data_IF_468586161968
#
_entry.id   IF_468586161968
#
_cell.length_a   1.000
_cell.length_b   1.000
_cell.length_c   1.000
_cell.angle_alpha   90.00
_cell.angle_beta   90.00
_cell.angle_gamma   90.00
#
_symmetry.space_group_name_H-M   'P 1'
#
loop_
_entity.id
_entity.type
_entity.pdbx_description
1 polymer ?
#
# COMPACT_ATOMS: atom_id res chain seq x y z
N UNK A 1 -5.42 15.64 -26.13
CA UNK A 1 -3.91 15.31 -24.70
C UNK A 1 -4.55 15.62 -23.88
N UNK A 2 -4.97 15.06 -22.99
CA UNK A 2 -4.71 15.88 -21.61
C UNK A 2 -3.67 16.00 -20.92
N UNK A 3 -2.91 17.23 -19.94
CA UNK A 3 -1.97 16.91 -19.49
C UNK A 3 -1.75 16.08 -18.13
N UNK A 4 -0.92 15.66 -18.25
CA UNK A 4 -0.46 14.61 -17.06
C UNK A 4 -0.15 15.70 -15.75
N UNK A 5 -0.68 15.06 -14.24
CA UNK A 5 -0.40 15.77 -13.22
C UNK A 5 1.49 15.44 -13.42
N UNK A 6 2.10 15.82 -12.57
CA UNK A 6 3.50 16.25 -12.09
C UNK A 6 3.60 17.06 -10.98
N UNK A 7 3.86 16.87 -9.73
CA UNK A 7 3.81 17.35 -8.44
C UNK A 7 4.58 16.76 -7.34
N UNK A 8 5.26 17.67 -6.77
CA UNK A 8 5.74 16.97 -5.12
C UNK A 8 5.14 16.44 -4.39
N UNK A 9 6.13 15.72 -4.35
CA UNK A 9 5.53 14.05 -3.10
C UNK A 9 4.57 15.23 -1.89
N UNK A 10 5.89 16.06 -1.25
CA UNK A 10 5.22 16.91 -0.46
C UNK A 10 3.77 17.34 -0.15
N UNK A 11 3.37 18.02 -1.64
CA UNK A 11 2.14 18.47 -1.89
C UNK A 11 0.75 17.58 -1.59
N UNK A 12 1.33 16.20 -1.72
CA UNK A 12 0.39 14.93 -0.97
C UNK A 12 0.08 14.91 0.38
N UNK A 13 0.33 16.37 1.26
CA UNK A 13 0.40 16.64 2.43
C UNK A 13 1.36 15.80 3.20
N UNK A 14 0.87 15.82 4.59
CA UNK A 14 1.85 15.69 5.94
C UNK A 14 1.92 13.79 5.58
N UNK A 15 3.21 13.26 6.08
CA UNK A 15 3.33 12.02 6.31
C UNK A 15 2.52 11.39 7.67
N UNK A 16 1.41 10.26 7.33
CA UNK A 16 1.34 9.85 8.84
C UNK A 16 1.98 9.41 10.16
N UNK A 17 2.88 9.73 9.64
CA UNK A 17 4.06 9.42 10.78
C UNK A 17 4.55 10.59 11.63
N UNK A 18 4.63 11.38 10.83
CA UNK A 18 4.48 13.12 11.48
C UNK A 18 3.17 13.77 11.77
N UNK A 19 1.83 13.43 11.41
CA UNK A 19 0.41 14.22 11.61
C UNK A 19 0.02 12.81 11.69
N UNK A 20 -0.40 11.72 12.54
CA UNK A 20 -1.15 10.62 12.99
C UNK A 20 -2.09 10.55 12.69
N UNK A 21 -3.27 11.63 12.77
CA UNK A 21 -4.48 11.86 12.49
C UNK A 21 -5.03 12.26 11.07
N UNK A 22 -3.59 12.22 10.21
CA UNK A 22 -3.74 12.06 8.70
C UNK A 22 -4.15 11.06 8.08
N UNK A 23 -3.93 9.41 8.91
CA UNK A 23 -3.60 8.24 8.64
C UNK A 23 -4.69 7.95 7.40
N UNK A 24 -4.66 6.71 6.51
CA UNK A 24 -3.57 6.35 6.39
C UNK A 24 -2.94 7.61 5.12
N UNK A 25 -3.23 8.90 5.54
CA UNK A 25 -2.39 9.98 4.01
C UNK A 25 -3.07 9.81 2.99
N UNK A 26 -2.95 11.43 2.23
CA UNK A 26 -3.67 11.79 1.08
C UNK A 26 -2.63 10.49 -0.17
N UNK A 27 -3.69 9.85 -1.34
CA UNK A 27 -3.24 9.14 -2.49
C UNK A 27 -3.75 10.23 -3.49
N UNK A 28 -2.73 10.16 -4.71
CA UNK A 28 -2.98 10.13 -5.64
C UNK A 28 -4.41 9.56 -5.96
N UNK A 29 -5.01 10.32 -6.80
CA UNK A 29 -6.50 9.35 -7.59
C UNK A 29 -6.09 8.67 -8.70
N UNK A 30 -4.96 8.75 -9.23
CA UNK A 30 -3.98 7.70 -10.23
C UNK A 30 -3.18 6.89 -9.88
N UNK A 31 -2.65 6.33 -11.17
CA UNK A 31 -1.36 5.32 -10.88
C UNK A 31 -0.08 6.89 -10.94
N UNK A 32 1.08 6.06 -10.24
CA UNK A 32 2.21 6.89 -10.40
C UNK A 32 3.39 6.19 -10.68
N UNK A 33 4.44 7.13 -10.82
CA UNK A 33 5.69 7.11 -11.14
C UNK A 33 6.34 7.97 -9.78
N UNK A 34 6.27 7.49 -8.49
CA UNK A 34 7.73 8.39 -7.36
C UNK A 34 9.14 8.32 -8.17
N UNK A 35 9.68 9.16 -8.08
CA UNK A 35 10.91 9.87 -8.77
C UNK A 35 11.42 10.90 -8.05
N UNK A 36 12.41 11.04 -7.55
CA UNK A 36 13.15 11.81 -6.95
C UNK A 36 12.54 12.94 -6.48
N UNK A 37 11.35 12.54 -5.47
CA UNK A 37 10.48 13.18 -4.53
C UNK A 37 9.42 14.06 -5.30
N UNK A 38 8.99 13.44 -7.00
CA UNK A 38 8.14 13.89 -7.82
C UNK A 38 7.19 13.17 -8.10
N UNK A 39 6.09 12.96 -8.15
CA UNK A 39 4.81 12.26 -8.40
C UNK A 39 4.38 12.58 -9.80
N UNK A 40 4.52 11.91 -11.00
CA UNK A 40 4.36 11.43 -11.71
C UNK A 40 2.70 10.40 -12.44
N UNK A 41 2.00 11.22 -12.67
CA UNK A 41 0.89 10.54 -13.04
C UNK A 41 1.32 9.52 -14.37
N UNK A 42 0.43 8.13 -14.19
CA UNK A 42 0.58 6.92 -14.89
C UNK A 42 -1.04 6.86 -15.54
N UNK A 43 -1.04 6.99 -16.69
CA UNK A 43 -1.80 6.27 -17.96
C UNK A 43 -2.00 5.27 -18.31
N UNK A 44 -2.39 3.84 -17.27
CA UNK A 44 -2.45 2.45 -17.29
C UNK A 44 -3.83 2.22 -18.29
N UNK A 45 -3.08 1.80 -19.65
CA UNK A 45 -4.10 1.48 -20.94
C UNK A 45 -3.90 0.07 -21.21
N UNK A 46 -3.22 -0.59 -20.75
CA UNK A 46 -2.35 -2.21 -21.39
C UNK A 46 -1.46 -3.21 -20.07
N UNK A 47 -0.41 -3.28 -20.65
CA UNK A 47 0.62 -3.53 -19.55
C UNK A 47 0.93 -2.48 -18.71
N UNK A 48 1.07 -2.45 -17.08
CA UNK A 48 1.64 -1.27 -16.66
C UNK A 48 3.11 -0.91 -17.14
N UNK A 49 4.20 -1.34 -17.51
CA UNK A 49 5.38 -1.02 -17.92
C UNK A 49 5.32 -0.33 -19.86
N UNK A 50 3.74 -0.74 -19.94
CA UNK A 50 3.55 0.60 -21.28
C UNK A 50 3.07 1.58 -21.34
N UNK A 51 2.70 2.07 -19.49
CA UNK A 51 2.28 3.14 -18.80
C UNK A 51 2.58 4.31 -19.64
N UNK A 52 1.61 5.23 -19.99
CA UNK A 52 2.39 6.69 -20.59
C UNK A 52 2.29 7.71 -19.14
N UNK A 53 3.27 8.61 -19.20
CA UNK A 53 3.55 9.86 -18.40
C UNK A 53 4.12 10.75 -18.88
N UNK A 54 4.18 12.22 -18.29
CA UNK A 54 5.08 13.38 -18.89
C UNK A 54 6.54 13.16 -18.19
N UNK A 55 7.89 13.22 -19.12
CA UNK A 55 8.86 13.28 -18.39
C UNK A 55 9.59 14.36 -19.36
N UNK A 56 9.87 15.24 -18.46
CA UNK A 56 10.35 16.64 -19.32
C UNK A 56 9.13 17.48 -20.15
N UNK A 57 9.31 17.81 -21.28
CA UNK A 57 8.52 18.31 -21.90
C UNK A 57 7.83 17.14 -23.30
N UNK A 58 7.52 15.88 -22.85
CA UNK A 58 7.15 14.70 -23.53
C UNK A 58 6.48 13.66 -22.87
N UNK A 59 5.34 13.53 -23.59
CA UNK A 59 5.09 11.98 -22.90
C UNK A 59 5.67 11.01 -23.61
N UNK A 60 6.51 9.86 -22.84
CA UNK A 60 7.12 8.79 -22.67
C UNK A 60 6.40 7.51 -22.14
N UNK A 61 6.99 6.44 -22.36
CA UNK A 61 6.66 5.11 -21.96
C UNK A 61 7.42 4.78 -20.81
N UNK A 62 7.01 4.17 -19.82
CA UNK A 62 7.47 4.10 -18.65
C UNK A 62 8.70 3.04 -18.45
N UNK A 63 8.41 2.24 -19.07
CA UNK A 63 9.68 1.43 -19.72
C UNK A 63 10.68 2.42 -19.58
N UNK A 64 10.84 2.98 -21.02
CA UNK A 64 11.84 4.00 -21.32
C UNK A 64 12.27 4.68 -20.36
N UNK A 65 11.64 5.51 -19.63
CA UNK A 65 11.95 6.24 -18.27
C UNK A 65 12.50 5.51 -17.11
N UNK A 66 11.79 4.18 -17.17
CA UNK A 66 12.70 3.41 -15.93
C UNK A 66 14.53 3.03 -16.57
N UNK A 67 14.63 2.59 -17.60
CA UNK A 67 15.70 2.27 -17.87
C UNK A 67 16.24 3.89 -18.19
N UNK A 68 16.33 5.10 -18.64
CA UNK A 68 17.04 6.41 -18.91
C UNK A 68 17.46 6.64 -17.01
N UNK A 69 16.49 6.32 -16.06
CA UNK A 69 16.69 6.70 -14.37
C UNK A 69 17.37 5.36 -14.16
N UNK A 70 18.27 4.58 -14.98
CA UNK A 70 18.92 3.48 -14.60
C UNK A 70 18.53 2.05 -13.55
N UNK A 71 16.75 1.89 -13.63
CA UNK A 71 16.30 1.39 -13.15
C UNK A 71 16.37 -0.04 -14.14
N UNK A 72 16.08 -1.16 -13.35
CA UNK A 72 15.67 -2.39 -13.76
C UNK A 72 14.54 -2.40 -14.45
N UNK A 73 14.29 -3.59 -15.81
CA UNK A 73 12.95 -3.49 -16.15
C UNK A 73 11.49 -4.07 -14.98
N UNK A 74 10.63 -3.20 -15.41
CA UNK A 74 9.52 -3.12 -13.80
C UNK A 74 8.41 -4.89 -14.13
N UNK A 75 9.04 -5.42 -14.78
CA UNK A 75 8.62 -6.73 -14.63
C UNK A 75 9.31 -7.83 -13.70
N UNK A 76 10.50 -7.22 -13.39
CA UNK A 76 11.63 -8.04 -12.24
C UNK A 76 10.97 -6.96 -11.06
N UNK A 77 10.51 -6.42 -10.75
CA UNK A 77 9.87 -6.04 -9.21
C UNK A 77 8.92 -6.89 -8.69
N UNK A 78 8.96 -6.85 -7.69
CA UNK A 78 8.04 -7.27 -6.45
C UNK A 78 6.39 -6.65 -6.21
N UNK A 79 4.93 -6.90 -6.76
CA UNK A 79 3.86 -6.51 -6.53
C UNK A 79 3.63 -6.72 -5.20
N UNK A 80 3.17 -5.58 -4.20
CA UNK A 80 2.92 -5.88 -3.23
C UNK A 80 1.69 -4.74 -2.77
N UNK A 81 0.35 -5.67 -2.43
CA UNK A 81 -1.06 -4.88 -2.31
C UNK A 81 -0.48 -3.61 -0.84
N UNK A 82 -0.76 -2.73 -1.11
CA UNK A 82 -0.93 -1.38 -0.83
C UNK A 82 -2.25 -0.82 -0.56
N UNK A 83 -3.20 -1.14 0.89
CA UNK A 83 -4.02 -0.54 1.21
C UNK A 83 -3.74 0.85 2.67
N UNK A 84 -3.00 0.85 3.26
CA UNK A 84 -3.27 1.57 4.03
C UNK A 84 -1.91 3.04 3.51
N UNK A 85 -0.83 3.25 4.83
CA UNK A 85 0.00 4.53 3.93
C UNK A 85 0.87 4.55 2.63
N UNK A 86 1.26 2.81 2.89
CA UNK A 86 2.21 2.92 1.44
C UNK A 86 2.15 3.07 -0.32
N UNK A 87 0.68 3.69 -0.25
CA UNK A 87 0.27 4.08 -1.26
C UNK A 87 0.61 5.55 -1.13
N UNK A 88 0.94 6.48 0.16
CA UNK A 88 1.21 8.06 -0.06
C UNK A 88 2.31 7.99 -0.19
N UNK A 89 1.97 9.21 -0.86
CA UNK A 89 3.60 9.57 -2.20
C UNK A 89 4.78 10.36 -0.70
N UNK A 90 4.10 11.28 -0.16
CA UNK A 90 4.48 11.72 1.21
C UNK A 90 5.45 10.77 2.34
N UNK A 91 4.45 9.44 2.59
CA UNK A 91 4.89 8.73 3.40
C UNK A 91 6.00 7.73 2.71
N UNK A 92 6.01 7.52 1.37
CA UNK A 92 7.18 6.68 1.04
C UNK A 92 8.45 7.51 0.97
N UNK A 93 8.29 8.75 0.47
CA UNK A 93 9.64 9.65 0.87
C UNK A 93 10.11 10.03 2.11
N UNK A 94 8.91 9.72 3.42
CA UNK A 94 9.75 9.81 4.40
C UNK A 94 10.98 9.39 4.68
N UNK A 95 11.87 10.23 5.73
CA UNK A 95 13.26 9.49 5.77
C UNK A 95 13.19 8.13 6.29
N UNK A 96 12.37 7.46 7.02
CA UNK A 96 12.24 6.33 7.72
C UNK A 96 12.07 4.79 6.85
N UNK A 97 11.34 5.50 5.66
CA UNK A 97 11.32 4.81 4.72
C UNK A 97 12.26 4.61 3.22
N UNK A 98 12.61 6.19 2.95
CA UNK A 98 13.43 6.74 2.42
C UNK A 98 13.55 5.97 0.56
N UNK A 99 12.58 6.02 0.13
CA UNK A 99 12.23 5.68 -1.40
C UNK A 99 12.00 6.92 -2.09
N UNK A 100 13.46 6.80 -2.91
CA UNK A 100 13.55 7.31 -4.22
C UNK A 100 13.09 6.96 -5.77
N UNK A 101 12.12 6.09 -5.54
CA UNK A 101 11.83 5.25 -7.14
C UNK A 101 10.96 4.41 -6.81
N UNK A 102 9.45 4.63 -6.47
CA UNK A 102 8.34 3.51 -6.76
C UNK A 102 7.60 3.52 -7.85
N UNK A 103 7.40 2.72 -8.01
CA UNK A 103 5.73 2.73 -9.04
C UNK A 103 4.53 2.86 -8.54
N UNK A 104 3.79 3.20 -8.36
CA UNK A 104 2.42 2.51 -7.62
C UNK A 104 1.25 2.67 -8.40
N UNK A 105 0.29 1.66 -8.45
CA UNK A 105 -0.89 1.28 -9.10
C UNK A 105 -1.66 0.97 -8.52
N UNK A 106 -3.19 1.72 -9.20
CA UNK A 106 -4.04 1.65 -8.51
C UNK A 106 -4.66 0.60 -8.94
N UNK A 107 -5.73 0.13 -7.73
CA UNK A 107 -6.10 -1.45 -8.04
C UNK A 107 -7.59 -1.43 -7.10
N UNK A 108 -8.41 -2.08 -7.50
CA UNK A 108 -9.63 -2.84 -7.20
C UNK A 108 -9.82 -3.92 -6.00
N UNK A 109 -9.76 -4.29 -4.96
CA UNK A 109 -9.79 -5.34 -4.04
C UNK A 109 -11.26 -5.19 -3.80
N UNK A 110 -11.42 -6.97 -3.83
CA UNK A 110 -12.79 -7.94 -3.80
C UNK A 110 -13.13 -8.30 -2.68
N UNK A 111 -13.44 -8.92 -1.65
CA UNK A 111 -14.48 -9.60 -0.59
C UNK A 111 -13.18 -9.03 0.05
N UNK A 112 -11.71 -8.94 0.29
CA UNK A 112 -10.96 -7.95 1.84
C UNK A 112 -11.28 -6.15 1.87
N UNK A 113 -11.06 -6.47 3.58
CA UNK A 113 -11.44 -4.78 3.45
C UNK A 113 -9.95 -4.70 4.31
N UNK A 114 -9.86 -3.69 3.85
CA UNK A 114 -8.74 -2.47 4.47
C UNK A 114 -9.27 -2.34 6.22
N UNK A 115 -8.75 -2.82 7.29
CA UNK A 115 -9.37 -2.52 9.04
C UNK A 115 -8.28 -1.98 9.37
N UNK A 116 -8.88 -1.27 10.80
CA UNK A 116 -7.62 -0.65 11.63
C UNK A 116 -7.43 -2.11 12.65
N UNK A 117 -5.90 -1.88 13.04
CA UNK A 117 -4.83 -3.45 13.46
C UNK A 117 -5.20 -2.63 14.98
N UNK A 118 -4.91 -3.99 15.40
CA UNK A 118 -4.82 -4.35 16.89
C UNK A 118 -4.26 -3.68 17.77
N UNK A 119 -3.45 -2.82 17.63
CA UNK A 119 -2.45 -1.84 18.35
C UNK A 119 -2.04 -0.22 17.61
N UNK A 120 -1.17 0.58 18.59
CA UNK A 120 -1.27 1.95 18.23
C UNK A 120 0.62 1.91 18.17
N UNK A 121 0.96 2.64 17.23
CA UNK A 121 2.15 2.95 16.80
C UNK A 121 3.07 3.64 18.11
N UNK A 122 4.17 3.53 18.44
CA UNK A 122 5.32 3.84 19.55
C UNK A 122 5.98 5.32 18.93
N UNK A 123 5.92 5.38 17.53
CA UNK A 123 6.72 6.42 16.63
C UNK A 123 5.55 7.51 16.72
N UNK A 124 6.19 9.04 17.13
CA UNK A 124 5.65 9.91 16.89
C UNK A 124 4.72 10.32 18.43
N UNK A 125 2.93 10.59 17.99
CA UNK A 125 2.02 10.96 18.29
C UNK A 125 1.41 9.72 18.49
N UNK A 126 1.44 8.84 17.66
CA UNK A 126 0.70 7.18 17.83
C UNK A 126 -0.24 7.17 16.90
N UNK A 127 -0.99 6.18 15.66
CA UNK A 127 -1.82 6.39 15.35
C UNK A 127 -1.97 5.11 15.12
N UNK A 128 -3.14 4.51 14.61
CA UNK A 128 -3.96 3.00 14.52
C UNK A 128 -3.27 2.89 13.19
N UNK A 129 -2.55 2.00 12.83
CA UNK A 129 -2.21 1.46 11.27
C UNK A 129 -3.66 0.69 10.68
N UNK A 130 -3.31 0.20 9.83
CA UNK A 130 -4.32 -0.48 8.98
C UNK A 130 -3.82 -2.36 9.10
N UNK A 131 -4.34 -3.18 8.91
CA UNK A 131 -4.33 -4.61 8.30
C UNK A 131 -5.51 -4.85 7.42
N UNK A 132 -5.66 -6.17 7.58
CA UNK A 132 -6.72 -6.63 6.49
C UNK A 132 -7.81 -7.69 6.91
N UNK A 133 -8.46 -7.78 6.66
CA UNK A 133 -9.64 -8.35 6.72
C UNK A 133 -10.66 -9.48 5.97
N UNK A 134 -10.63 -10.50 6.15
CA UNK A 134 -12.11 -10.92 4.94
C UNK A 134 -13.55 -10.15 5.24
N UNK A 135 -14.11 -9.66 4.19
CA UNK A 135 -15.54 -9.12 4.18
C UNK A 135 -15.68 -9.28 2.68
N UNK A 136 -16.89 -10.50 3.26
CA UNK A 136 -17.48 -10.54 1.43
C UNK A 136 -18.57 -9.83 1.14
N UNK A 137 -18.32 -9.49 -0.66
CA UNK A 137 -19.05 -8.89 -1.13
C UNK A 137 -19.04 -7.25 -0.75
N UNK A 138 -17.90 -7.03 -0.29
CA UNK A 138 -16.58 -5.82 -0.18
C UNK A 138 -15.86 -5.28 -1.39
N UNK A 139 -16.27 -4.03 -1.93
CA UNK A 139 -15.07 -3.79 -2.92
C UNK A 139 -14.57 -2.49 -2.07
N UNK A 140 -12.71 -2.66 -2.54
CA UNK A 140 -11.79 -1.19 -2.23
C UNK A 140 -11.42 -1.08 -2.92
N UNK A 141 -10.93 0.76 -2.92
CA UNK A 141 -10.29 1.16 -3.98
C UNK A 141 -8.90 0.94 -3.13
N UNK A 142 -7.92 0.51 -3.90
CA UNK A 142 -6.51 -0.06 -3.16
C UNK A 142 -5.05 0.77 -4.05
N UNK A 143 -4.23 0.54 -3.97
CA UNK A 143 -3.00 0.19 -4.64
C UNK A 143 -2.41 -1.10 -4.89
N UNK A 144 -1.02 -1.38 -6.03
CA UNK A 144 -0.20 -2.03 -5.37
C UNK A 144 1.07 -1.42 -5.41
N UNK A 145 2.38 -1.56 -4.56
CA UNK A 145 3.33 -0.82 -4.67
C UNK A 145 4.36 -2.04 -5.01
N UNK A 146 4.70 -1.66 -6.77
CA UNK A 146 5.97 -2.36 -7.22
C UNK A 146 7.29 -1.68 -6.46
N UNK A 147 7.71 -2.82 -5.99
CA UNK A 147 9.51 -2.92 -5.43
C UNK A 147 10.50 -3.77 -5.95
N UNK A 148 11.67 -3.07 -6.17
CA UNK A 148 12.70 -3.27 -6.52
C UNK A 148 13.12 -4.31 -5.02
N UNK A 149 14.30 -5.25 -5.48
CA UNK A 149 14.29 -5.91 -4.66
C UNK A 149 14.95 -5.59 -2.67
N UNK A 150 15.90 -4.65 -3.34
CA UNK A 150 16.49 -3.81 -2.39
C UNK A 150 14.92 -2.78 -1.81
N UNK A 151 14.31 -2.15 -2.24
CA UNK A 151 13.53 -1.20 -2.03
C UNK A 151 12.48 -2.21 -0.61
N UNK A 152 12.34 -3.71 -1.19
CA UNK A 152 11.37 -4.24 -0.66
C UNK A 152 11.92 -5.02 0.79
N UNK A 153 13.31 -4.63 0.82
CA UNK A 153 14.03 -4.49 2.34
C UNK A 153 13.78 -3.66 2.93
N UNK A 154 14.26 -2.26 2.47
CA UNK A 154 13.50 -1.27 2.65
C UNK A 154 12.12 -0.97 3.77
N UNK A 155 11.16 -1.84 2.96
CA UNK A 155 9.71 -1.72 3.29
C UNK A 155 9.58 -2.60 4.76
N UNK A 156 10.21 -4.29 4.60
CA UNK A 156 9.99 -5.09 5.67
C UNK A 156 10.49 -4.42 7.03
N UNK A 157 11.96 -3.63 6.77
CA UNK A 157 12.17 -2.83 7.61
C UNK A 157 11.24 -1.66 8.28
N UNK A 158 10.58 -1.40 7.78
CA UNK A 158 9.84 0.25 7.89
C UNK A 158 8.87 -0.22 8.16
N UNK A 159 8.02 -1.94 8.05
CA UNK A 159 6.73 -2.69 8.68
C UNK A 159 7.52 -3.09 9.97
N UNK A 160 8.26 -3.04 10.32
CA UNK A 160 9.37 -3.54 11.78
C UNK A 160 8.89 -5.45 11.64
N UNK A 161 8.77 -5.66 10.58
CA UNK A 161 8.78 -7.36 9.96
C UNK A 161 9.87 -7.96 10.80
N UNK A 162 9.71 -9.49 11.24
CA UNK A 162 8.60 -9.93 11.50
C UNK A 162 7.67 -9.69 12.51
N UNK A 163 8.06 -8.92 13.52
CA UNK A 163 7.23 -8.44 14.83
C UNK A 163 5.85 -7.99 15.02
N UNK A 164 5.97 -7.00 13.77
CA UNK A 164 4.48 -6.37 14.07
C UNK A 164 4.21 -6.76 12.69
N UNK A 165 4.67 -6.45 11.35
CA UNK A 165 3.78 -7.10 10.43
C UNK A 165 4.40 -8.14 9.53
N UNK A 166 3.88 -9.17 8.69
CA UNK A 166 4.26 -10.14 8.12
C UNK A 166 3.98 -9.88 6.60
N UNK A 167 4.88 -10.39 6.07
CA UNK A 167 4.34 -10.53 4.11
C UNK A 167 3.89 -11.64 4.15
N UNK A 168 2.81 -11.67 3.45
CA UNK A 168 2.14 -13.31 3.01
C UNK A 168 1.46 -13.14 1.79
N UNK A 169 1.22 -14.33 1.38
CA UNK A 169 -0.06 -14.76 0.14
C UNK A 169 -1.20 -14.12 0.78
N UNK A 170 -1.89 -13.19 0.87
CA UNK A 170 -3.43 -13.25 0.86
C UNK A 170 -4.32 -14.37 -0.04
N UNK A 171 -5.15 -15.62 0.36
CA UNK A 171 -5.70 -16.24 -0.20
C UNK A 171 -7.22 -16.22 -0.43
N UNK A 172 -7.85 -15.21 0.67
CA UNK A 172 -9.08 -14.73 -0.17
C UNK A 172 -9.02 -13.19 -0.80
N UNK A 173 -9.84 -12.71 -2.11
CA UNK A 173 -10.03 -12.03 -2.53
C UNK A 173 -9.81 -11.87 -3.77
N UNK A 174 -10.24 -11.01 -4.63
CA UNK A 174 -9.81 -10.35 -5.82
C UNK A 174 -8.87 -9.52 -6.18
N UNK A 175 -8.19 -9.00 -6.72
CA UNK A 175 -7.36 -7.68 -7.14
C UNK A 175 -7.04 -7.35 -8.59
N UNK A 176 -7.81 -6.51 -9.07
CA UNK A 176 -7.63 -5.83 -10.35
C UNK A 176 -6.80 -4.73 -10.70
N UNK A 177 -6.00 -4.84 -11.68
CA UNK A 177 -5.70 -3.40 -12.09
C UNK A 177 -7.00 -2.52 -12.51
N UNK A 178 -6.66 -0.92 -12.58
CA UNK A 178 -7.46 -0.44 -13.46
C UNK A 178 -8.26 -0.91 -14.93
N UNK A 179 -7.63 -1.33 -15.44
CA UNK A 179 -7.22 -1.76 -17.06
C UNK A 179 -8.28 -3.48 -17.11
N UNK A 180 -8.55 -3.87 -15.77
CA UNK A 180 -9.33 -4.99 -15.40
C UNK A 180 -8.62 -6.57 -15.03
N UNK A 181 -7.09 -6.38 -15.23
CA UNK A 181 -6.53 -7.61 -15.34
C UNK A 181 -6.43 -8.02 -13.74
N UNK A 182 -7.05 -9.04 -13.25
CA UNK A 182 -6.05 -9.95 -12.29
C UNK A 182 -5.19 -10.02 -11.96
N UNK A 183 -4.41 -9.94 -11.16
CA UNK A 183 -2.83 -10.22 -9.80
C UNK A 183 -3.55 -11.19 -9.30
N UNK A 184 -2.46 -12.22 -9.90
CA UNK A 184 -2.80 -13.43 -8.67
C UNK A 184 -0.74 -14.03 -8.62
N UNK A 185 -0.61 -13.95 -7.37
CA UNK A 185 -0.95 -14.44 -5.99
C UNK A 185 -1.18 -12.90 -5.57
N UNK A 186 -2.06 -12.07 -4.73
CA UNK A 186 -1.94 -11.43 -3.60
C UNK A 186 -0.93 -11.04 -2.81
N UNK A 187 0.19 -10.42 -2.61
CA UNK A 187 1.03 -10.39 -1.75
C UNK A 187 0.60 -8.91 -0.86
N UNK A 188 0.78 -8.94 0.62
CA UNK A 188 0.59 -8.12 1.51
C UNK A 188 0.95 -7.98 2.60
N UNK A 189 1.46 -7.29 3.30
CA UNK A 189 2.01 -6.93 4.98
C UNK A 189 0.82 -6.71 5.59
N UNK A 190 0.95 -7.60 6.43
CA UNK A 190 -0.64 -8.18 7.51
C UNK A 190 0.23 -8.05 8.70
N UNK A 191 -0.83 -7.82 10.08
CA UNK A 191 0.14 -7.61 11.12
C UNK A 191 0.33 -9.15 11.77
N UNK A 192 0.72 -9.28 12.33
CA UNK A 192 1.15 -10.37 13.17
C UNK A 192 -0.51 -11.13 14.31
N UNK A 193 -0.26 -12.07 14.45
CA UNK A 193 -1.63 -12.27 15.36
C UNK A 193 -1.74 -11.61 16.68
N UNK A 194 -0.02 -11.20 17.24
CA UNK A 194 0.03 -10.43 18.52
C UNK A 194 -0.42 -9.11 18.26
N UNK A 195 -0.02 -8.81 17.28
CA UNK A 195 -0.87 -7.22 17.00
C UNK A 195 -2.35 -7.60 16.31
N UNK A 196 -2.73 -8.35 15.79
CA UNK A 196 -4.25 -7.98 15.47
C UNK A 196 -4.98 -7.25 14.39
N UNK A 197 -6.14 -7.04 15.19
CA UNK A 197 -7.31 -5.66 14.48
C UNK A 197 -7.97 -5.80 15.57
N UNK A 198 -8.35 -4.69 15.90
CA UNK A 198 -9.88 -4.16 16.79
C UNK A 198 -11.05 -3.98 16.10
N UNK A 199 -11.67 -4.68 17.69
CA UNK A 199 -12.92 -4.81 16.64
C UNK A 199 -13.87 -3.75 17.57
N UNK A 200 -15.15 -2.78 17.16
CA UNK A 200 -16.04 -2.16 18.00
C UNK A 200 -17.10 -3.02 17.53
N UNK A 201 -17.87 -3.25 18.75
CA UNK A 201 -19.00 -3.80 18.72
C UNK A 201 -19.07 -5.17 18.14
N UNK A 202 -18.13 -6.16 18.19
CA UNK A 202 -17.83 -7.21 17.63
C UNK A 202 -17.61 -7.52 16.22
N UNK A 203 -17.47 -6.20 15.73
CA UNK A 203 -17.45 -6.15 14.12
C UNK A 203 -15.96 -5.13 13.85
N UNK A 204 -15.26 -5.83 12.70
CA UNK A 204 -13.88 -5.62 11.76
C UNK A 204 -14.50 -3.25 12.12
N UNK A 205 -13.62 -2.53 12.14
CA UNK A 205 -13.55 -1.03 11.73
C UNK A 205 -12.90 -0.72 10.71
N UNK A 206 -13.85 -0.70 9.70
CA UNK A 206 -13.36 -0.15 8.26
C UNK A 206 -12.30 0.95 8.38
N UNK A 207 -11.03 1.13 7.34
CA UNK A 207 -10.37 2.42 7.02
C UNK A 207 -11.11 3.13 6.85
N UNK A 208 -12.10 2.77 5.05
CA UNK A 208 -12.58 3.25 4.52
C UNK A 208 -14.10 4.19 5.22
N UNK A 209 -14.43 3.95 5.81
CA UNK A 209 -15.57 4.66 6.68
C UNK A 209 -15.61 5.07 8.03
N UNK A 210 -14.30 4.97 8.92
CA UNK A 210 -14.07 5.71 10.51
C UNK A 210 -12.69 5.98 10.07
N UNK A 211 -12.75 7.33 10.49
CA UNK A 211 -11.66 8.48 10.74
C UNK A 211 -10.99 7.79 11.64
N UNK A 212 -9.73 7.50 11.80
CA UNK A 212 -8.42 7.56 12.87
C UNK A 212 -8.64 8.30 13.72
N UNK A 213 -9.31 9.61 13.99
CA UNK A 213 -9.65 10.07 15.46
C UNK A 213 -10.57 9.84 16.16
N UNK A 214 -11.62 8.81 15.56
CA UNK A 214 -12.88 8.22 16.16
C UNK A 214 -12.33 7.29 16.53
N UNK A 215 -11.35 6.49 16.00
CA UNK A 215 -10.84 4.99 16.40
C UNK A 215 -10.12 5.21 17.87
N UNK A 216 -9.44 6.07 17.81
CA UNK A 216 -8.90 7.02 18.54
C UNK A 216 -9.50 7.00 20.10
N UNK A 217 -10.61 8.25 19.57
CA UNK A 217 -11.62 7.81 21.54
C UNK A 217 -11.88 6.73 21.54
N UNK A 218 -12.30 5.99 20.93
CA UNK A 218 -12.93 4.77 21.16
C UNK A 218 -12.11 3.75 21.85
N UNK A 219 -10.84 3.54 21.61
CA UNK A 219 -9.40 3.02 22.24
C UNK A 219 -9.11 3.77 23.70
N UNK A 220 -8.89 4.81 23.81
CA UNK A 220 -9.03 5.57 24.89
C UNK A 220 -10.13 5.59 25.87
N UNK A 221 -11.06 5.60 25.74
CA UNK A 221 -12.22 5.17 26.17
C UNK A 221 -12.60 3.39 26.45
N UNK A 222 -11.84 2.74 26.38
CA UNK A 222 -11.90 1.15 26.24
C UNK A 222 -12.64 0.23 25.19
N UNK A 223 -13.06 1.03 24.57
CA UNK A 223 -14.44 0.39 23.68
C UNK A 223 -14.11 -0.54 22.57
N UNK A 224 -13.03 -0.63 22.63
CA UNK A 224 -12.31 -1.70 21.15
C UNK A 224 -11.58 -3.19 22.21
N UNK A 225 -12.15 -3.76 21.59
CA UNK A 225 -11.67 -4.95 21.75
C UNK A 225 -10.68 -5.56 20.75
N UNK A 226 -9.57 -6.54 21.49
CA UNK A 226 -8.38 -7.38 20.35
C UNK A 226 -8.84 -8.70 19.41
N UNK A 227 -8.54 -8.98 18.22
CA UNK A 227 -8.74 -10.50 17.63
C UNK A 227 -7.82 -10.36 16.49
N UNK A 228 -7.02 -11.91 17.08
CA UNK A 228 -5.90 -12.51 16.30
C UNK A 228 -6.16 -12.43 14.84
N UNK A 229 -5.76 -12.01 14.02
CA UNK A 229 -5.62 -11.32 11.96
C UNK A 229 -5.58 -13.13 11.56
N UNK A 230 -5.75 -14.53 11.76
CA UNK A 230 -5.69 -15.47 11.55
C UNK A 230 -7.02 -15.89 11.58
N UNK A 231 -8.04 -15.24 12.88
CA UNK A 231 -9.47 -15.54 12.81
C UNK A 231 -10.11 -14.59 11.70
N UNK A 232 -9.27 -13.87 10.75
CA UNK A 232 -10.11 -12.92 9.70
C UNK A 232 -9.62 -12.96 8.70
N UNK A 233 -8.33 -13.62 8.10
CA UNK A 233 -7.78 -13.27 6.88
C UNK A 233 -7.15 -14.95 6.59
N UNK A 234 -7.16 -15.32 5.77
CA UNK A 234 -6.21 -16.78 5.42
C UNK A 234 -4.81 -16.39 4.44
N UNK A 235 -3.70 -16.91 5.05
CA UNK A 235 -2.27 -16.26 4.44
C UNK A 235 -1.41 -17.39 4.28
N UNK A 236 -0.33 -17.28 3.78
CA UNK A 236 0.52 -18.09 3.76
C UNK A 236 1.78 -17.08 4.26
N UNK A 237 2.40 -17.72 5.22
CA UNK A 237 3.47 -16.67 5.09
C UNK A 237 5.02 -16.94 4.56
N UNK A 238 5.20 -15.84 3.95
CA UNK A 238 6.46 -15.94 2.99
C UNK A 238 7.79 -16.12 4.14
N UNK A 239 8.21 -17.43 4.68
CA UNK A 239 8.83 -17.31 5.63
C UNK A 239 10.33 -17.23 4.79
N UNK A 240 11.00 -15.95 4.22
CA UNK A 240 11.94 -15.23 3.72
C UNK A 240 12.17 -15.79 2.15
N UNK A 241 11.30 -16.37 1.74
CA UNK A 241 11.10 -16.62 0.08
C UNK A 241 10.62 -14.95 -0.25
N UNK A 242 11.10 -14.75 -1.19
CA UNK A 242 10.80 -13.47 -1.82
C UNK A 242 8.94 -13.79 -2.55
N UNK A 243 8.00 -12.41 -2.65
CA UNK A 243 7.31 -12.62 -3.65
C UNK A 243 7.42 -12.76 -4.51
N UNK A 244 6.48 -13.51 -5.69
CA UNK A 244 6.78 -13.46 -7.29
C UNK A 244 6.76 -12.07 -7.72
N UNK A 245 7.92 -11.90 -9.18
CA UNK A 245 8.01 -10.69 -9.72
C UNK A 245 6.39 -10.07 -10.30
N UNK A 246 6.53 -8.80 -10.71
CA UNK A 246 5.49 -8.42 -11.26
C UNK A 246 5.17 -9.76 -12.91
N UNK A 247 6.29 -9.83 -13.35
CA UNK A 247 5.89 -10.63 -14.55
C UNK A 247 5.32 -12.13 -14.23
N UNK A 248 5.77 -13.00 -13.03
CA UNK A 248 5.15 -13.75 -12.54
C UNK A 248 3.55 -13.54 -12.12
N UNK A 249 3.05 -12.57 -12.15
CA UNK A 249 1.85 -12.78 -11.70
C UNK A 249 0.96 -12.47 -12.98
N UNK A 250 1.11 -12.17 -13.99
CA UNK A 250 0.60 -12.06 -15.47
C UNK A 250 1.14 -13.14 -15.98
#
# INVERSE_FOLDING_TARGET
LGIFSVKEASEYGPAPRDEPDAYPGTRPEFSYLLHDKKVYELRVFGKVWESQLSWGDKTRVLQEVLTEIGMPPLQEWYCILAYGSNACPAQLIHPEKGFSTAVVVKTRLFDVLPVYAGYVTKNGKGYIPATLARYKGQESECFVTLLRKQDLELMDKSEGRPQVYQLVEVHEGKLFLENGKELKPIYSYVTTDTKGLFLHEGQVISLLDTEQKKVKEWHEKGKLAHSETNKWLSVTHLQGAPPKTFEQMF
#
